data_IF_089697122072
#
_entry.id   IF_089697122072
#
_cell.length_a   1.000
_cell.length_b   1.000
_cell.length_c   1.000
_cell.angle_alpha   90.00
_cell.angle_beta   90.00
_cell.angle_gamma   90.00
#
_symmetry.space_group_name_H-M   'P 1'
#
loop_
_entity.id
_entity.type
_entity.pdbx_description
1 polymer ?
#
# COMPACT_ATOMS: atom_id res chain seq x y z
N UNK A 1 -9.40 26.14 -3.54
CA UNK A 1 -9.14 24.94 -4.36
C UNK A 1 -9.67 24.04 -3.38
N UNK A 2 -10.62 23.36 -3.61
CA UNK A 2 -11.30 21.78 -3.18
C UNK A 2 -9.97 20.90 -3.45
N UNK A 3 -9.25 20.35 -2.62
CA UNK A 3 -8.22 19.32 -2.68
C UNK A 3 -9.20 18.09 -3.47
N UNK A 4 -8.29 17.49 -4.07
CA UNK A 4 -8.86 16.46 -5.35
C UNK A 4 -9.39 15.33 -4.15
N UNK A 5 -10.33 14.98 -4.12
CA UNK A 5 -10.64 13.55 -3.68
C UNK A 5 -9.41 12.79 -4.21
N UNK A 6 -8.88 11.98 -2.69
CA UNK A 6 -7.90 11.38 -3.35
C UNK A 6 -8.10 9.90 -3.69
N UNK A 7 -9.56 9.39 -3.51
CA UNK A 7 -10.37 8.23 -4.25
C UNK A 7 -10.38 8.40 -5.22
N UNK A 8 -10.95 9.45 -5.97
CA UNK A 8 -11.29 9.95 -7.20
C UNK A 8 -9.99 9.63 -7.93
N UNK A 9 -8.65 10.34 -7.28
CA UNK A 9 -7.44 9.89 -8.42
C UNK A 9 -7.02 8.52 -8.18
N UNK A 10 -7.39 7.73 -7.33
CA UNK A 10 -6.65 6.39 -6.80
C UNK A 10 -7.53 5.39 -7.98
N UNK A 11 -9.06 6.31 -8.12
CA UNK A 11 -9.54 5.01 -8.88
C UNK A 11 -9.42 5.44 -10.57
N UNK A 12 -8.79 6.70 -10.85
CA UNK A 12 -8.08 6.69 -12.08
C UNK A 12 -7.21 6.16 -12.56
N UNK A 13 -6.55 5.82 -11.62
CA UNK A 13 -5.07 4.42 -11.92
C UNK A 13 -5.69 3.13 -12.41
N UNK A 14 -5.03 2.73 -13.63
CA UNK A 14 -5.33 1.47 -13.95
C UNK A 14 -4.37 0.31 -13.65
N UNK A 15 -3.42 1.19 -13.41
CA UNK A 15 -2.31 -0.44 -12.54
C UNK A 15 -1.59 0.01 -11.36
N UNK A 16 -1.06 -0.92 -10.48
CA UNK A 16 -0.63 -0.43 -9.22
C UNK A 16 0.46 0.42 -9.01
N UNK A 17 1.48 0.36 -9.91
CA UNK A 17 3.11 1.00 -10.47
C UNK A 17 2.14 2.74 -10.27
N UNK A 18 1.20 2.87 -11.17
CA UNK A 18 0.70 4.17 -10.69
C UNK A 18 0.92 4.80 -9.25
N UNK A 19 -0.32 3.79 -8.96
CA UNK A 19 -0.63 4.17 -7.77
C UNK A 19 0.63 4.20 -6.65
N UNK A 20 2.27 3.82 -6.57
CA UNK A 20 3.17 3.75 -6.24
C UNK A 20 4.23 4.71 -6.56
N UNK A 21 4.27 4.69 -7.87
CA UNK A 21 5.00 6.02 -8.71
C UNK A 21 4.16 7.01 -7.67
N UNK A 22 3.01 6.98 -7.43
CA UNK A 22 2.33 9.03 -7.58
C UNK A 22 2.30 9.13 -6.03
N UNK A 23 2.59 7.94 -4.83
CA UNK A 23 2.76 8.12 -3.50
C UNK A 23 4.03 8.16 -3.42
N UNK A 24 4.81 8.13 -4.07
CA UNK A 24 6.37 7.86 -3.91
C UNK A 24 6.67 6.75 -3.10
N UNK A 25 6.71 5.47 -3.21
CA UNK A 25 6.82 4.18 -2.57
C UNK A 25 8.03 3.20 -3.71
N UNK A 26 8.97 3.47 -3.33
CA UNK A 26 10.01 2.42 -3.95
C UNK A 26 9.49 1.00 -3.97
N UNK A 27 9.04 0.62 -5.00
CA UNK A 27 9.02 -0.85 -4.93
C UNK A 27 10.46 -1.83 -6.07
N UNK A 28 10.24 -2.83 -5.54
CA UNK A 28 10.83 -3.89 -6.85
C UNK A 28 9.48 -4.56 -7.48
N UNK A 29 10.20 -4.20 -9.42
CA UNK A 29 9.31 -4.74 -10.55
C UNK A 29 9.22 -6.51 -10.21
N UNK A 30 10.33 -7.43 -9.86
CA UNK A 30 10.16 -8.43 -9.67
C UNK A 30 8.77 -8.50 -8.52
N UNK A 31 9.10 -8.14 -7.29
CA UNK A 31 8.30 -8.10 -6.42
C UNK A 31 6.50 -7.84 -7.27
N UNK A 32 6.50 -6.71 -7.77
CA UNK A 32 5.13 -6.45 -8.77
C UNK A 32 4.43 -7.86 -9.15
N UNK A 33 5.10 -8.15 -10.17
CA UNK A 33 5.00 -8.91 -11.03
C UNK A 33 4.18 -10.24 -10.75
N UNK A 34 5.27 -10.80 -9.58
CA UNK A 34 5.04 -11.64 -8.69
C UNK A 34 3.41 -11.97 -7.58
N UNK A 35 3.67 -10.62 -7.51
CA UNK A 35 2.46 -10.58 -6.32
C UNK A 35 1.21 -9.09 -6.73
N UNK A 36 0.79 -8.43 -7.51
CA UNK A 36 0.10 -7.63 -8.18
C UNK A 36 -1.47 -8.18 -7.53
N UNK A 37 -1.79 -9.16 -7.84
CA UNK A 37 -3.18 -9.37 -7.50
C UNK A 37 -3.65 -9.61 -5.95
N UNK A 38 -2.57 -9.64 -5.41
CA UNK A 38 -2.59 -9.89 -3.84
C UNK A 38 -2.74 -8.05 -3.42
N UNK A 39 -1.71 -7.34 -3.88
CA UNK A 39 -1.33 -6.21 -3.70
C UNK A 39 -2.47 -5.68 -3.59
N UNK A 40 -3.06 -5.45 -5.14
CA UNK A 40 -4.78 -4.46 -5.58
C UNK A 40 -5.86 -4.81 -4.65
N UNK A 41 -5.82 -6.15 -4.48
CA UNK A 41 -6.80 -6.91 -3.27
C UNK A 41 -6.76 -6.10 -1.78
N UNK A 42 -5.38 -6.39 -1.06
CA UNK A 42 -5.12 -5.92 0.11
C UNK A 42 -4.99 -4.29 0.03
N UNK A 43 -4.76 -3.39 -0.51
CA UNK A 43 -4.63 -2.15 -1.04
C UNK A 43 -6.92 -1.37 -1.24
N UNK A 44 -7.18 -2.16 -2.10
CA UNK A 44 -8.31 -1.68 -2.09
C UNK A 44 -9.36 -2.07 -0.94
N UNK A 45 -8.51 -2.94 -0.02
CA UNK A 45 -9.46 -3.36 1.38
C UNK A 45 -9.26 -2.04 2.37
N UNK A 46 -7.70 -1.78 2.10
CA UNK A 46 -7.40 -0.77 3.45
C UNK A 46 -7.82 0.32 3.06
N UNK A 47 -8.45 0.70 1.70
CA UNK A 47 -9.09 1.91 0.93
C UNK A 47 -10.50 1.73 2.12
N UNK A 48 -11.20 1.20 1.54
CA UNK A 48 -12.63 0.83 1.92
C UNK A 48 -12.67 0.82 3.79
N UNK A 49 -11.87 0.66 4.46
CA UNK A 49 -11.46 0.48 5.67
C UNK A 49 -11.19 1.76 6.82
N UNK A 50 -10.20 2.22 5.85
CA UNK A 50 -10.20 3.68 6.74
C UNK A 50 -9.83 4.56 5.64
N UNK A 51 -10.73 4.78 4.63
CA UNK A 51 -11.40 6.27 3.74
C UNK A 51 -10.39 7.57 3.94
N UNK A 52 -9.37 7.07 3.19
CA UNK A 52 -8.16 7.41 3.68
C UNK A 52 -8.76 9.22 2.56
N UNK A 53 -8.73 10.25 3.71
CA UNK A 53 -8.95 11.79 3.17
C UNK A 53 -8.01 12.68 2.39
N UNK A 54 -6.92 12.21 2.64
CA UNK A 54 -5.64 12.82 1.70
C UNK A 54 -4.22 12.07 1.37
N UNK A 55 -3.84 12.41 0.83
CA UNK A 55 -2.65 11.81 -0.10
C UNK A 55 -1.92 11.25 1.11
N UNK A 56 -1.54 11.42 2.42
CA UNK A 56 -0.25 10.71 3.48
C UNK A 56 -1.42 9.50 3.92
N UNK A 57 -2.71 9.73 4.07
CA UNK A 57 -3.77 8.45 4.44
C UNK A 57 -3.77 7.37 3.35
N UNK A 58 -3.63 7.49 2.46
CA UNK A 58 -3.82 6.88 1.07
C UNK A 58 -2.34 6.14 0.70
N UNK A 59 -1.28 6.98 0.89
CA UNK A 59 -0.01 6.42 1.03
C UNK A 59 0.37 5.78 1.91
N UNK A 60 -0.32 6.33 3.26
CA UNK A 60 -0.19 4.99 4.28
C UNK A 60 -0.96 3.17 3.92
N UNK A 61 -1.64 3.89 3.46
CA UNK A 61 -2.99 2.69 3.13
C UNK A 61 -2.22 1.78 2.00
N UNK A 62 -1.87 2.49 1.11
CA UNK A 62 -0.48 1.26 -0.24
C UNK A 62 0.51 0.92 0.82
N UNK A 63 1.18 1.74 1.43
CA UNK A 63 2.60 1.11 2.36
C UNK A 63 2.03 -0.13 2.78
N UNK A 64 1.20 0.04 3.95
CA UNK A 64 0.38 -1.06 4.52
C UNK A 64 0.43 -2.08 3.78
N UNK A 65 -0.64 -1.91 2.61
CA UNK A 65 -0.76 -3.03 2.02
C UNK A 65 0.49 -3.83 1.59
N UNK A 66 1.36 -2.99 0.86
CA UNK A 66 2.64 -3.69 -0.09
C UNK A 66 3.55 -4.40 1.50
N UNK A 67 4.01 -3.79 2.57
CA UNK A 67 4.40 -4.51 3.71
C UNK A 67 3.77 -5.48 4.05
N UNK A 68 2.33 -5.49 3.92
CA UNK A 68 1.54 -6.90 4.53
C UNK A 68 2.07 -7.63 3.18
N UNK A 69 1.50 -7.78 2.35
CA UNK A 69 2.04 -9.02 1.14
C UNK A 69 3.50 -9.25 1.25
N UNK A 70 4.67 -8.57 1.46
CA UNK A 70 5.80 -9.03 1.44
C UNK A 70 5.79 -9.74 2.48
N UNK A 71 5.60 -9.41 4.35
CA UNK A 71 5.65 -10.04 5.09
C UNK A 71 5.17 -11.64 4.95
N UNK A 72 4.02 -11.86 4.22
CA UNK A 72 2.66 -13.02 4.14
C UNK A 72 3.94 -13.94 3.33
N UNK A 73 4.62 -13.33 2.59
CA UNK A 73 5.97 -14.59 2.34
C UNK A 73 7.02 -14.94 3.05
N UNK A 74 7.23 -13.88 3.99
CA UNK A 74 8.27 -14.34 5.20
C UNK A 74 7.51 -15.72 5.40
N UNK A 75 8.36 -16.61 6.68
CA UNK A 75 8.07 -17.75 7.33
C UNK A 75 7.75 -16.98 8.41
N UNK A 76 7.37 -17.79 9.44
CA UNK A 76 6.49 -17.13 10.72
C UNK A 76 7.58 -16.99 11.68
N UNK A 77 8.64 -17.82 11.82
CA UNK A 77 10.13 -17.54 12.42
C UNK A 77 10.85 -16.51 12.26
N UNK A 78 10.84 -15.84 10.95
CA UNK A 78 12.12 -15.06 10.11
C UNK A 78 11.15 -13.77 10.22
N UNK A 79 9.92 -13.85 10.20
CA UNK A 79 9.06 -12.32 9.95
C UNK A 79 9.29 -11.31 11.17
N UNK A 80 10.18 -10.56 11.24
CA UNK A 80 10.68 -9.45 12.38
C UNK A 80 9.97 -8.78 12.23
N UNK A 81 9.63 -7.66 13.10
CA UNK A 81 8.78 -6.68 13.28
C UNK A 81 9.57 -5.28 11.88
N UNK A 82 8.75 -4.81 11.39
CA UNK A 82 9.12 -3.99 10.17
C UNK A 82 9.71 -2.39 10.79
N UNK A 83 10.79 -1.99 11.13
CA UNK A 83 10.92 -0.63 12.07
C UNK A 83 10.96 0.65 11.14
N UNK A 84 9.86 0.37 10.46
CA UNK A 84 9.85 1.56 9.86
C UNK A 84 8.51 1.98 9.06
N UNK A 85 7.41 1.32 9.42
CA UNK A 85 5.94 1.34 8.91
C UNK A 85 5.20 2.04 10.52
N UNK A 86 3.90 2.59 10.54
CA UNK A 86 3.48 3.14 11.24
C UNK A 86 2.60 2.07 11.69
N UNK A 87 2.39 0.85 11.24
CA UNK A 87 1.89 -0.62 11.74
C UNK A 87 2.53 -1.26 12.42
N UNK A 88 3.73 -1.54 12.45
CA UNK A 88 4.51 -2.07 12.93
C UNK A 88 5.46 -1.13 14.10
N UNK A 89 5.25 -0.22 14.08
CA UNK A 89 5.74 0.75 15.74
C UNK A 89 4.70 0.87 16.64
N UNK A 90 3.21 -0.06 16.43
CA UNK A 90 2.21 -0.02 17.28
C UNK A 90 2.26 -1.71 17.83
N UNK A 91 3.67 -2.58 17.43
CA UNK A 91 3.16 -3.85 18.30
C UNK A 91 4.58 -3.69 18.82
#
# INVERSE_FOLDING_TARGET
>A
MTKPDILITIKDFTAIEQALDYFEISYDSQFINANREALVKRFGGYLIMEKPDDWFSGRRALKNAYCRVQRSLLDKSTRQACRGCTSCQRR
#
